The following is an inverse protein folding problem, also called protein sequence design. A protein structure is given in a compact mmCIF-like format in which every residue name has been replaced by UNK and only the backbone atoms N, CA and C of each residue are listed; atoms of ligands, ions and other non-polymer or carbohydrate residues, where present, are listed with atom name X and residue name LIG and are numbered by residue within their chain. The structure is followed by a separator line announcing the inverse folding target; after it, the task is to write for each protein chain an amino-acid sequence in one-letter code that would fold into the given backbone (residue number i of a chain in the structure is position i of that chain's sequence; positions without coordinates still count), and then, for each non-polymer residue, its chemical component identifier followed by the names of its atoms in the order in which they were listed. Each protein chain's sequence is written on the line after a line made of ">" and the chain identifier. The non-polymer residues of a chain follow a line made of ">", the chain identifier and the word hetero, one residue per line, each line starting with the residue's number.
data_IF_259514794490
#
_entry.id   IF_259514794490
#
_cell.length_a   1.000
_cell.length_b   1.000
_cell.length_c   1.000
_cell.angle_alpha   90.00
_cell.angle_beta   90.00
_cell.angle_gamma   90.00
#
_symmetry.space_group_name_H-M   'P 1'
#
loop_
_entity.id
_entity.type
_entity.pdbx_description
1 polymer ?
#
# COMPACT_ATOMS: atom_id res chain seq x y z
N UNK A 1 14.45 7.45 3.72
CA UNK A 1 15.41 7.56 3.83
C UNK A 1 16.27 8.16 4.85
N UNK A 2 15.53 8.75 5.75
CA UNK A 2 16.16 9.72 6.84
C UNK A 2 15.41 8.94 8.10
N UNK A 3 14.73 8.27 8.39
CA UNK A 3 14.62 6.72 8.78
C UNK A 3 15.39 5.80 9.31
N UNK A 4 16.41 5.71 7.79
CA UNK A 4 17.42 4.51 7.78
C UNK A 4 18.94 5.13 7.67
N UNK A 5 18.52 6.55 8.01
CA UNK A 5 20.14 6.95 8.64
C UNK A 5 20.72 7.50 6.82
N UNK A 6 19.94 7.65 6.05
CA UNK A 6 20.56 8.78 5.10
C UNK A 6 21.29 9.93 5.22
N UNK A 7 22.25 10.28 4.66
CA UNK A 7 23.05 11.09 4.68
C UNK A 7 22.51 12.09 3.60
N UNK A 8 22.67 13.32 4.12
CA UNK A 8 22.01 14.76 3.06
C UNK A 8 22.40 14.43 2.40
N UNK A 9 23.54 14.22 1.21
CA UNK A 9 24.24 13.52 0.22
C UNK A 9 23.52 12.82 -1.11
N UNK A 10 23.07 11.33 0.26
CA UNK A 10 22.42 10.57 -0.79
C UNK A 10 20.39 10.80 -0.61
N UNK A 11 20.71 11.79 0.19
CA UNK A 11 19.14 12.19 0.18
C UNK A 11 19.05 13.25 -1.26
N UNK A 12 19.63 14.36 -1.01
CA UNK A 12 19.82 15.17 -2.79
C UNK A 12 20.20 13.89 -3.74
N UNK A 13 21.00 13.39 -3.71
CA UNK A 13 21.05 12.55 -5.19
C UNK A 13 19.54 11.67 -5.79
N UNK A 14 18.65 11.01 -4.86
CA UNK A 14 17.32 10.53 -4.52
C UNK A 14 16.63 11.71 -5.08
N UNK A 15 16.60 13.11 -4.48
CA UNK A 15 15.25 13.85 -4.77
C UNK A 15 15.62 14.32 -6.02
N UNK A 16 17.15 14.61 -6.66
CA UNK A 16 17.35 14.79 -8.17
C UNK A 16 16.73 13.49 -8.97
N UNK A 17 17.43 12.42 -9.13
CA UNK A 17 16.76 11.49 -9.77
C UNK A 17 14.99 11.19 -9.68
N UNK A 18 14.70 11.38 -8.41
CA UNK A 18 12.88 11.40 -8.40
C UNK A 18 12.50 12.70 -9.40
N UNK A 19 13.03 14.20 -9.14
CA UNK A 19 13.07 15.38 -10.11
C UNK A 19 12.83 14.55 -11.47
N UNK A 20 14.15 14.36 -12.00
CA UNK A 20 14.50 13.80 -13.40
C UNK A 20 13.65 13.06 -13.41
N UNK A 21 13.05 11.94 -12.88
CA UNK A 21 11.80 10.97 -13.54
C UNK A 21 10.43 11.27 -13.54
N UNK A 22 10.15 12.64 -12.70
CA UNK A 22 8.88 13.05 -12.79
C UNK A 22 8.90 14.46 -13.34
N UNK A 23 9.67 14.92 -14.12
CA UNK A 23 10.49 16.35 -15.15
C UNK A 23 9.41 15.80 -16.21
N UNK A 24 9.10 14.49 -16.92
CA UNK A 24 8.32 14.22 -17.88
C UNK A 24 7.02 14.35 -17.29
N UNK A 25 6.49 14.00 -16.50
CA UNK A 25 5.46 14.28 -15.93
C UNK A 25 4.39 15.89 -15.94
N UNK A 26 5.50 16.93 -15.86
CA UNK A 26 5.50 18.23 -15.27
C UNK A 26 5.06 18.27 -13.96
N UNK A 27 6.36 18.99 -13.46
CA UNK A 27 5.96 19.17 -11.90
C UNK A 27 5.23 20.66 -12.46
N UNK A 28 4.11 21.25 -11.63
CA UNK A 28 3.59 22.21 -11.41
C UNK A 28 4.07 23.26 -11.04
N UNK A 29 4.27 23.97 -11.77
CA UNK A 29 5.23 25.07 -11.46
C UNK A 29 4.12 25.68 -10.76
N UNK A 30 3.69 26.09 -9.58
CA UNK A 30 2.37 27.19 -8.62
C UNK A 30 2.42 27.86 -9.35
N UNK A 31 2.09 28.47 -10.50
CA UNK A 31 1.52 29.34 -11.40
C UNK A 31 0.28 29.82 -11.55
N UNK A 32 -0.02 30.47 -10.72
CA UNK A 32 -1.33 31.37 -11.39
C UNK A 32 -2.65 30.41 -10.79
N UNK A 33 -2.80 30.13 -9.94
CA UNK A 33 -4.42 29.92 -9.77
C UNK A 33 -5.62 31.12 -9.83
N UNK A 34 -6.27 30.39 -10.35
CA UNK A 34 -7.95 31.53 -10.16
C UNK A 34 -8.12 31.73 -9.19
N UNK A 35 -8.28 32.89 -8.34
CA UNK A 35 -8.79 33.21 -7.21
C UNK A 35 -10.07 33.39 -7.26
N UNK A 36 -11.16 33.07 -8.12
CA UNK A 36 -12.24 32.96 -8.71
C UNK A 36 -12.86 31.67 -8.29
N UNK A 37 -11.82 30.89 -8.45
CA UNK A 37 -12.44 29.03 -8.17
C UNK A 37 -12.50 28.81 -6.84
N UNK A 38 -13.76 28.64 -7.04
CA UNK A 38 -14.89 27.78 -5.42
C UNK A 38 -13.81 26.76 -4.60
N UNK A 39 -13.40 27.52 -3.61
CA UNK A 39 -12.33 26.90 -2.78
C UNK A 39 -12.72 24.93 -2.06
N UNK A 40 -12.41 24.24 -1.66
CA UNK A 40 -12.95 23.63 -0.65
C UNK A 40 -13.10 24.00 0.43
N UNK A 41 -14.55 23.23 1.15
CA UNK A 41 -14.81 23.68 3.09
C UNK A 41 -14.63 22.31 3.39
N UNK A 42 -14.92 22.15 4.72
CA UNK A 42 -15.50 21.21 5.56
C UNK A 42 -16.33 20.40 4.90
N UNK A 43 -17.64 21.11 4.60
CA UNK A 43 -18.99 19.93 3.99
C UNK A 43 -18.73 20.01 2.34
N UNK A 44 -17.49 20.79 1.74
CA UNK A 44 -17.43 20.26 0.12
C UNK A 44 -16.06 19.64 -0.55
N UNK A 45 -14.95 19.35 0.35
CA UNK A 45 -14.04 18.47 -0.33
C UNK A 45 -14.34 17.53 -1.01
N UNK A 46 -15.52 17.11 -0.74
CA UNK A 46 -14.89 15.70 -1.02
C UNK A 46 -15.50 15.59 -2.84
N UNK A 47 -16.49 16.89 -2.85
CA UNK A 47 -16.85 17.41 -4.72
C UNK A 47 -15.43 17.32 -5.59
N UNK A 48 -14.37 17.78 -4.78
CA UNK A 48 -13.00 17.66 -5.41
C UNK A 48 -12.54 16.24 -5.46
N UNK A 49 -12.20 15.39 -5.07
CA UNK A 49 -12.62 13.68 -5.02
C UNK A 49 -12.31 13.63 -7.02
N UNK A 50 -11.38 12.65 -7.12
CA UNK A 50 -10.83 12.48 -8.59
C UNK A 50 -11.21 13.70 -9.44
N UNK A 51 -10.70 14.76 -9.28
CA UNK A 51 -10.33 15.83 -10.18
C UNK A 51 -8.59 16.17 -10.18
N UNK A 52 -8.21 16.99 -11.67
CA UNK A 52 -7.54 17.09 -12.24
C UNK A 52 -6.31 17.91 -11.13
N UNK A 53 -5.22 18.03 -11.57
CA UNK A 53 -4.37 19.01 -10.71
C UNK A 53 -4.66 20.20 -10.08
N UNK A 54 -5.69 21.32 -10.53
CA UNK A 54 -6.18 22.39 -10.05
C UNK A 54 -6.58 21.63 -8.58
N UNK A 55 -7.65 20.66 -8.90
CA UNK A 55 -8.38 20.59 -7.80
C UNK A 55 -7.30 19.87 -6.37
N UNK A 56 -6.14 19.08 -6.96
CA UNK A 56 -5.39 19.10 -6.14
C UNK A 56 -4.16 20.06 -5.74
N UNK A 57 -3.92 20.90 -5.87
CA UNK A 57 -3.76 22.45 -5.35
C UNK A 57 -4.33 22.77 -4.38
N UNK A 58 -5.99 23.11 -4.92
CA UNK A 58 -7.11 23.81 -4.04
C UNK A 58 -7.11 22.27 -2.69
N UNK A 59 -7.26 21.24 -2.72
CA UNK A 59 -7.00 20.43 -2.03
C UNK A 59 -6.37 20.33 -1.12
N UNK A 60 -4.85 20.53 -1.34
CA UNK A 60 -3.48 20.81 -0.56
C UNK A 60 -4.07 22.03 -0.24
N UNK A 61 -4.25 23.13 -0.51
CA UNK A 61 -4.36 24.28 0.19
C UNK A 61 -5.30 24.01 1.66
N UNK A 62 -6.37 23.56 1.07
CA UNK A 62 -7.45 23.17 2.30
C UNK A 62 -7.24 22.06 3.25
N UNK A 63 -6.55 21.06 2.68
CA UNK A 63 -5.69 20.37 3.86
C UNK A 63 -4.45 20.82 4.90
N UNK A 64 -4.17 21.58 4.15
CA UNK A 64 -2.84 22.40 4.69
C UNK A 64 -3.75 23.61 6.01
N UNK A 65 -4.80 24.31 5.88
CA UNK A 65 -5.30 24.72 7.07
C UNK A 65 -6.18 23.94 7.75
N UNK A 66 -6.93 23.17 7.40
CA UNK A 66 -7.26 22.24 8.25
C UNK A 66 -6.41 21.62 9.45
N UNK A 67 -5.19 21.46 9.07
CA UNK A 67 -3.81 20.97 9.89
C UNK A 67 -3.78 21.70 10.63
N UNK A 68 -3.75 22.81 10.36
CA UNK A 68 -3.12 24.09 11.44
C UNK A 68 -4.21 24.27 12.10
N UNK A 69 -5.37 24.20 11.95
CA UNK A 69 -6.58 25.08 12.99
C UNK A 69 -6.92 23.56 13.48
N UNK A 70 -7.03 22.10 13.25
CA UNK A 70 -7.42 20.73 14.08
C UNK A 70 -6.73 19.97 14.37
N UNK A 71 -5.22 20.26 13.88
CA UNK A 71 -4.64 19.28 13.97
C UNK A 71 -4.44 18.39 12.39
N UNK A 72 -2.90 17.57 12.67
CA UNK A 72 -2.79 16.35 11.88
C UNK A 72 -3.82 15.57 11.73
N UNK A 73 -4.36 14.59 13.12
CA UNK A 73 -4.66 13.45 13.57
C UNK A 73 -6.21 13.63 13.14
N UNK A 74 -6.50 14.61 13.32
CA UNK A 74 -7.85 14.79 12.75
C UNK A 74 -8.44 15.00 11.59
N UNK A 75 -7.67 15.81 10.96
CA UNK A 75 -7.35 15.93 9.60
C UNK A 75 -7.30 14.86 8.13
N UNK A 76 -6.75 14.15 8.97
CA UNK A 76 -5.82 12.41 8.41
C UNK A 76 -7.30 11.88 8.35
N UNK A 77 -7.74 11.95 9.51
CA UNK A 77 -9.40 10.82 10.07
C UNK A 77 -10.12 11.00 9.45
N UNK A 78 -10.45 12.64 8.94
CA UNK A 78 -11.83 12.92 8.63
C UNK A 78 -11.70 12.25 6.93
N UNK A 79 -10.30 12.62 6.46
CA UNK A 79 -10.20 12.30 5.15
C UNK A 79 -9.95 10.69 4.75
N UNK A 80 -9.84 9.90 6.22
CA UNK A 80 -9.68 8.36 5.89
C UNK A 80 -11.23 7.46 6.20
N UNK A 81 -12.17 8.39 7.30
CA UNK A 81 -13.37 8.40 7.42
C UNK A 81 -14.43 7.84 5.96
N UNK A 82 -14.07 8.86 5.24
CA UNK A 82 -14.47 9.05 3.68
C UNK A 82 -13.90 8.27 2.88
N UNK A 83 -12.57 8.44 2.15
CA UNK A 83 -11.33 7.58 1.52
C UNK A 83 -11.32 5.93 1.66
N UNK A 84 -11.41 4.93 3.20
CA UNK A 84 -10.80 3.81 3.34
C UNK A 84 -11.16 3.02 2.44
N UNK A 85 -12.63 3.09 1.85
CA UNK A 85 -13.00 2.00 0.63
C UNK A 85 -12.04 2.01 -0.69
N UNK A 86 -11.01 2.80 -0.75
CA UNK A 86 -10.36 3.10 -1.80
C UNK A 86 -8.69 3.24 -1.78
N UNK A 87 -8.68 2.48 -1.02
CA UNK A 87 -7.29 2.10 0.00
C UNK A 87 -6.47 1.61 -1.24
N UNK A 88 -6.64 1.29 -1.74
CA UNK A 88 -6.05 0.44 -2.84
C UNK A 88 -5.83 1.13 -3.88
N UNK A 89 -6.31 2.22 -4.11
CA UNK A 89 -6.26 3.24 -5.14
C UNK A 89 -4.61 3.64 -5.80
N UNK A 90 -4.29 2.96 -6.76
CA UNK A 90 -2.99 3.53 -7.59
C UNK A 90 -2.05 2.32 -6.37
N UNK A 91 -2.48 1.51 -6.12
CA UNK A 91 -1.15 0.35 -5.78
C UNK A 91 -1.00 1.14 -4.03
N UNK A 92 -1.95 1.46 -3.29
CA UNK A 92 -2.11 1.93 -2.14
C UNK A 92 -1.35 3.04 -1.65
N UNK A 93 -0.75 4.04 -3.21
CA UNK A 93 0.24 4.60 -3.08
C UNK A 93 0.03 6.36 -1.90
N UNK A 94 -1.49 6.48 -1.59
CA UNK A 94 -2.05 7.51 -1.43
C UNK A 94 -1.85 7.26 0.06
N UNK A 95 -2.03 5.87 0.89
CA UNK A 95 -2.09 5.80 2.41
C UNK A 95 -0.51 5.44 2.72
N UNK A 96 0.21 4.49 1.74
CA UNK A 96 1.79 4.49 1.66
C UNK A 96 2.45 6.17 2.15
N UNK A 97 2.12 6.99 1.38
CA UNK A 97 2.68 8.80 1.03
C UNK A 97 2.17 9.03 2.45
N UNK A 98 1.19 8.87 2.73
CA UNK A 98 0.31 9.71 3.94
C UNK A 98 1.06 9.00 5.47
N UNK A 99 1.08 7.48 5.37
CA UNK A 99 1.98 7.11 6.23
C UNK A 99 3.52 7.76 6.76
N UNK A 100 3.90 7.51 5.43
CA UNK A 100 5.40 8.16 5.78
C UNK A 100 5.73 9.83 5.63
N UNK A 101 4.61 10.46 5.77
CA UNK A 101 4.37 11.64 5.93
C UNK A 101 4.81 12.05 7.15
N UNK A 102 6.07 13.04 8.02
CA UNK A 102 6.39 13.06 9.10
C UNK A 102 5.30 13.66 9.99
N UNK A 103 5.20 13.40 11.03
CA UNK A 103 4.16 14.29 12.15
C UNK A 103 4.27 15.77 12.03
N UNK A 104 5.37 15.95 12.15
CA UNK A 104 5.78 17.73 11.81
C UNK A 104 5.89 18.02 10.32
N UNK A 105 5.77 17.63 9.63
CA UNK A 105 5.58 17.46 8.06
C UNK A 105 4.25 18.01 7.58
N UNK A 106 3.57 19.03 7.95
CA UNK A 106 2.28 19.65 7.68
C UNK A 106 2.07 20.14 6.13
N UNK A 107 3.36 20.38 4.97
CA UNK A 107 2.92 20.51 3.88
C UNK A 107 3.28 19.05 3.28
N UNK A 108 3.90 17.83 3.58
CA UNK A 108 3.75 16.92 3.09
C UNK A 108 2.99 16.01 3.19
N UNK A 109 2.43 16.42 4.46
CA UNK A 109 0.96 15.75 4.99
C UNK A 109 -0.24 15.98 4.06
N UNK A 110 -0.44 17.33 3.75
CA UNK A 110 -1.74 18.10 2.92
C UNK A 110 -1.11 17.78 1.54
N UNK A 111 0.08 17.76 1.16
CA UNK A 111 0.11 17.14 -0.27
C UNK A 111 -0.54 15.56 -0.49
N UNK A 112 -0.47 14.80 0.31
CA UNK A 112 -0.32 13.42 0.44
C UNK A 112 -1.92 13.33 0.51
N UNK A 113 -2.38 14.19 1.52
CA UNK A 113 -4.30 14.11 1.30
C UNK A 113 -4.58 14.43 0.20
N UNK A 114 -4.43 15.65 -0.42
CA UNK A 114 -4.79 15.79 -1.77
C UNK A 114 -4.52 15.08 -2.50
N UNK A 115 -3.18 14.71 -2.81
CA UNK A 115 -2.84 13.21 -4.19
C UNK A 115 -3.91 11.95 -3.45
N UNK A 116 -4.00 11.54 -2.45
CA UNK A 116 -5.17 11.12 -1.90
C UNK A 116 -6.27 10.49 -2.52
N UNK A 117 -6.83 12.15 -2.29
CA UNK A 117 -8.57 12.15 -2.69
C UNK A 117 -8.46 12.58 -4.39
N UNK A 118 -7.67 13.10 -4.92
CA UNK A 118 -7.78 12.95 -6.78
C UNK A 118 -7.38 11.70 -7.14
N UNK A 119 -6.73 10.96 -6.55
CA UNK A 119 -6.65 9.42 -6.97
C UNK A 119 -7.27 7.92 -6.37
N UNK A 120 -8.30 8.95 -5.51
CA UNK A 120 -9.27 7.84 -5.30
C UNK A 120 -10.14 6.98 -5.84
N UNK A 121 -10.06 5.19 -5.81
CA UNK A 121 -10.83 4.89 -6.79
C UNK A 121 -11.07 3.13 -6.21
N UNK A 122 -12.40 3.62 -5.51
CA UNK A 122 -12.95 2.23 -4.26
C UNK A 122 -12.84 1.17 -5.39
N UNK A 123 -13.13 0.22 -4.56
CA UNK A 123 -13.43 -1.39 -5.69
C UNK A 123 -14.97 -1.01 -5.68
N UNK A 124 -15.46 -2.02 -6.75
CA UNK A 124 -16.74 -1.81 -7.27
C UNK A 124 -17.95 -2.44 -5.43
N UNK A 125 -16.93 -3.45 -5.15
CA UNK A 125 -17.49 -3.91 -3.82
C UNK A 125 -16.13 -4.43 -3.08
N UNK A 126 -16.35 -4.92 -1.42
CA UNK A 126 -15.45 -5.73 -0.90
C UNK A 126 -15.66 -7.37 -1.00
N UNK A 127 -14.76 -7.87 -0.63
CA UNK A 127 -15.45 -9.55 -0.59
C UNK A 127 -16.30 -9.88 0.39
N UNK A 128 -17.18 -10.42 0.11
CA UNK A 128 -18.68 -10.93 0.67
C UNK A 128 -19.05 -12.23 0.29
N UNK A 129 -18.02 -13.08 0.03
CA UNK A 129 -18.50 -14.64 0.10
C UNK A 129 -18.50 -15.18 1.24
N UNK A 130 -17.97 -16.50 1.45
CA UNK A 130 -17.97 -16.94 2.63
C UNK A 130 -17.61 -16.50 3.52
N UNK A 131 -17.41 -17.12 5.48
CA UNK A 131 -16.40 -16.88 5.50
C UNK A 131 -15.65 -17.24 6.25
N UNK A 132 -14.08 -17.79 5.97
CA UNK A 132 -12.96 -18.27 6.35
C UNK A 132 -12.32 -17.82 8.09
N UNK A 133 -11.70 -18.63 8.56
CA UNK A 133 -11.44 -18.62 9.45
C UNK A 133 -9.99 -17.76 10.11
N UNK A 134 -9.26 -16.90 9.13
CA UNK A 134 -7.73 -16.69 8.47
C UNK A 134 -7.99 -16.45 7.42
N UNK A 135 -6.83 -15.36 7.32
CA UNK A 135 -6.60 -14.96 5.75
C UNK A 135 -5.80 -16.04 5.06
N UNK A 136 -4.69 -16.99 5.36
CA UNK A 136 -4.37 -18.06 4.98
C UNK A 136 -5.32 -19.42 4.65
N UNK A 137 -6.43 -19.44 4.95
CA UNK A 137 -7.51 -20.00 5.18
C UNK A 137 -8.76 -19.84 3.97
N UNK A 138 -8.86 -18.25 4.12
CA UNK A 138 -9.11 -17.66 2.69
C UNK A 138 -8.93 -17.92 1.49
N UNK A 139 -7.39 -17.48 1.56
CA UNK A 139 -6.45 -17.76 0.10
C UNK A 139 -6.67 -19.23 -0.06
N UNK A 140 -6.39 -19.95 1.03
CA UNK A 140 -6.71 -21.57 0.34
C UNK A 140 -7.97 -21.89 -0.21
N UNK A 141 -9.02 -21.28 0.31
CA UNK A 141 -10.19 -21.74 -0.42
C UNK A 141 -10.46 -20.85 -1.57
N UNK A 142 -9.74 -19.81 -1.56
CA UNK A 142 -9.91 -19.18 -2.97
C UNK A 142 -9.06 -20.11 -4.31
N UNK A 143 -7.94 -20.66 -4.10
CA UNK A 143 -7.01 -21.19 -4.34
C UNK A 143 -7.85 -22.12 -4.89
N UNK A 144 -8.79 -23.05 -3.99
CA UNK A 144 -9.51 -24.28 -4.83
C UNK A 144 -10.38 -24.42 -5.02
N UNK A 145 -11.49 -22.86 -5.10
CA UNK A 145 -12.42 -22.41 -5.86
C UNK A 145 -11.87 -22.23 -7.75
N UNK A 146 -10.83 -21.78 -7.19
CA UNK A 146 -10.11 -21.22 -9.16
C UNK A 146 -9.52 -22.57 -9.26
N UNK A 147 -9.21 -23.55 -8.80
CA UNK A 147 -8.76 -24.98 -9.27
C UNK A 147 -10.37 -25.76 -10.16
N UNK A 148 -11.53 -25.58 -9.31
CA UNK A 148 -12.92 -26.08 -9.49
C UNK A 148 -13.56 -24.95 -10.57
N UNK A 149 -13.08 -24.50 -11.69
CA UNK A 149 -13.65 -23.23 -12.26
C UNK A 149 -14.06 -21.97 -11.64
N UNK A 150 -13.65 -22.16 -11.16
CA UNK A 150 -14.40 -20.24 -10.37
C UNK A 150 -14.95 -19.16 -11.59
N UNK A 151 -15.91 -18.61 -12.00
CA UNK A 151 -16.21 -17.44 -12.17
C UNK A 151 -15.62 -16.23 -12.56
N UNK A 152 -14.59 -16.40 -13.25
CA UNK A 152 -13.64 -15.24 -13.07
C UNK A 152 -13.56 -13.71 -14.33
N UNK A 153 -13.66 -12.75 -14.30
CA UNK A 153 -13.81 -12.19 -15.39
C UNK A 153 -12.97 -12.25 -16.50
N UNK A 154 -12.73 -12.59 -17.83
CA UNK A 154 -12.00 -12.90 -19.06
C UNK A 154 -11.02 -11.41 -19.23
N UNK A 155 -9.74 -11.42 -18.77
CA UNK A 155 -8.91 -10.46 -18.79
C UNK A 155 -7.76 -10.98 -19.58
N UNK A 156 -7.57 -10.11 -20.83
CA UNK A 156 -6.85 -10.60 -21.84
C UNK A 156 -5.78 -8.93 -21.53
N UNK A 157 -4.03 -9.58 -20.79
CA UNK A 157 -3.62 -8.09 -20.69
C UNK A 157 -2.57 -8.65 -19.16
N UNK A 158 -1.47 -8.11 -18.68
CA UNK A 158 -0.83 -8.37 -17.99
C UNK A 158 -1.26 -8.18 -16.24
N UNK A 159 -0.87 -8.59 -15.42
CA UNK A 159 -1.48 -8.64 -13.92
C UNK A 159 -2.41 -7.33 -13.73
N UNK A 160 -1.62 -6.03 -13.91
CA UNK A 160 -2.17 -4.37 -13.38
C UNK A 160 -3.92 -4.48 -14.15
N UNK A 161 -3.87 -4.94 -15.73
CA UNK A 161 -4.89 -5.17 -16.11
C UNK A 161 -6.25 -6.16 -15.62
N UNK A 162 -5.33 -7.16 -15.05
CA UNK A 162 -6.27 -8.04 -14.70
C UNK A 162 -7.17 -7.33 -12.87
N UNK A 163 -5.77 -6.98 -12.23
CA UNK A 163 -6.08 -6.18 -10.94
C UNK A 163 -7.14 -5.78 -10.88
N UNK A 164 -7.41 -5.01 -12.00
CA UNK A 164 -7.98 -3.32 -12.02
C UNK A 164 -9.74 -3.90 -12.55
N UNK A 165 -9.89 -5.09 -13.57
CA UNK A 165 -10.67 -5.37 -14.38
C UNK A 165 -11.36 -6.32 -12.45
N UNK A 166 -10.31 -7.11 -11.90
CA UNK A 166 -11.36 -7.84 -10.64
C UNK A 166 -11.81 -7.13 -9.61
N UNK A 167 -11.21 -5.79 -9.31
CA UNK A 167 -11.57 -5.08 -8.53
C UNK A 167 -12.69 -4.16 -9.21
N UNK A 168 -12.88 -4.04 -10.46
CA UNK A 168 -14.36 -3.70 -10.70
C UNK A 168 -15.52 -4.33 -11.04
N UNK A 169 -15.38 -5.85 -10.83
CA UNK A 169 -16.26 -6.51 -10.91
C UNK A 169 -17.40 -7.36 -9.78
N UNK A 170 -18.06 -6.01 -9.01
CA UNK A 170 -18.98 -6.05 -7.87
C UNK A 170 -19.05 -8.16 -7.78
N UNK A 171 -20.02 -8.67 -8.46
CA UNK A 171 -20.33 -10.00 -8.87
C UNK A 171 -18.77 -11.00 -8.59
N UNK A 172 -17.72 -10.79 -8.89
CA UNK A 172 -16.68 -11.56 -8.69
C UNK A 172 -15.87 -10.87 -6.97
N UNK A 173 -16.12 -9.48 -6.97
CA UNK A 173 -15.70 -9.37 -5.75
C UNK A 173 -16.60 -9.69 -4.29
N UNK A 174 -18.35 -9.95 -4.83
CA UNK A 174 -18.93 -10.58 -4.16
C UNK A 174 -18.98 -11.89 -3.79
N UNK A 175 -18.02 -12.86 -4.61
CA UNK A 175 -17.97 -14.51 -4.60
C UNK A 175 -16.47 -14.32 -4.33
N UNK A 176 -15.76 -13.80 -3.65
CA UNK A 176 -14.80 -14.04 -2.66
C UNK A 176 -14.19 -14.27 -1.11
N UNK A 177 -14.06 -15.20 -0.97
CA UNK A 177 -14.08 -15.45 0.51
C UNK A 177 -13.82 -14.21 1.73
N UNK A 178 -14.48 -13.98 2.83
CA UNK A 178 -14.67 -13.35 4.29
C UNK A 178 -13.23 -14.01 4.89
N UNK A 179 -13.36 -13.04 5.81
CA UNK A 179 -11.96 -13.56 6.92
C UNK A 179 -12.71 -12.43 8.15
N UNK A 180 -13.39 -13.47 8.85
CA UNK A 180 -14.50 -12.34 9.78
C UNK A 180 -13.73 -12.04 10.99
N UNK A 181 -12.32 -12.25 11.09
CA UNK A 181 -11.45 -11.72 12.22
C UNK A 181 -11.66 -10.52 11.77
N UNK A 182 -10.86 -10.27 10.64
CA UNK A 182 -10.52 -8.53 10.42
C UNK A 182 -11.28 -7.49 11.04
N UNK A 183 -12.70 -7.71 11.66
CA UNK A 183 -13.54 -6.17 12.45
C UNK A 183 -13.12 -6.74 13.59
N UNK A 184 -12.71 -7.89 14.02
CA UNK A 184 -13.24 -7.99 15.68
C UNK A 184 -11.82 -8.60 16.27
N UNK A 185 -10.66 -9.35 15.52
CA UNK A 185 -9.44 -9.58 16.01
C UNK A 185 -8.71 -8.75 16.15
N UNK A 186 -7.77 -8.45 17.98
CA UNK A 186 -6.27 -7.52 17.51
C UNK A 186 -5.64 -8.20 17.20
N UNK A 187 -5.42 -9.20 16.70
CA UNK A 187 -4.74 -10.12 15.64
C UNK A 187 -4.91 -9.77 14.49
N UNK A 188 -5.95 -9.27 13.64
CA UNK A 188 -5.94 -9.26 12.49
C UNK A 188 -5.26 -8.45 11.71
N UNK A 189 -4.18 -7.55 12.13
CA UNK A 189 -3.41 -6.99 11.29
C UNK A 189 -2.29 -7.49 11.00
N UNK A 190 -1.45 -8.85 11.85
CA UNK A 190 -0.68 -9.84 11.76
C UNK A 190 -1.21 -10.86 11.24
N UNK A 191 -2.53 -11.46 11.43
CA UNK A 191 -2.90 -12.60 10.30
C UNK A 191 -2.52 -11.75 8.49
N UNK A 192 -3.26 -10.77 7.97
CA UNK A 192 -2.97 -10.59 6.70
C UNK A 192 -1.84 -10.06 6.26
N UNK A 193 -0.91 -9.73 7.63
CA UNK A 193 0.57 -8.73 7.14
C UNK A 193 1.17 -10.52 6.75
N UNK A 194 0.74 -11.13 7.43
CA UNK A 194 1.50 -12.92 7.40
C UNK A 194 1.32 -13.04 5.71
N UNK A 195 -0.09 -13.14 5.92
CA UNK A 195 -0.24 -13.59 4.31
C UNK A 195 0.17 -12.92 3.39
N UNK A 196 0.40 -10.92 3.33
CA UNK A 196 0.90 -10.15 2.26
C UNK A 196 2.57 -11.13 2.51
N UNK A 197 3.11 -10.89 3.52
CA UNK A 197 4.58 -11.50 3.34
C UNK A 197 4.63 -12.97 2.71
N UNK A 198 4.24 -13.94 2.86
CA UNK A 198 4.14 -14.81 2.49
C UNK A 198 4.00 -14.91 1.24
N UNK A 199 2.82 -13.63 0.43
CA UNK A 199 2.08 -14.25 -0.88
C UNK A 199 3.87 -13.14 -1.48
N UNK A 200 4.40 -12.01 -1.12
CA UNK A 200 5.09 -11.64 -1.50
C UNK A 200 6.25 -12.30 -1.50
N UNK A 201 6.59 -13.28 -0.82
CA UNK A 201 7.90 -14.09 -0.73
C UNK A 201 7.54 -15.17 -1.90
N UNK A 202 6.25 -15.59 -2.53
CA UNK A 202 6.03 -16.48 -3.14
C UNK A 202 6.25 -15.98 -4.95
N UNK A 203 5.41 -14.84 -5.01
CA UNK A 203 5.33 -13.81 -5.66
C UNK A 203 6.34 -12.44 -5.88
N UNK A 204 7.22 -12.50 -5.68
CA UNK A 204 8.46 -11.04 -5.69
C UNK A 204 7.74 -10.17 -6.97
N UNK A 205 7.50 -8.54 -6.97
CA UNK A 205 7.29 -8.07 -7.58
C UNK A 205 6.35 -6.94 -7.05
N UNK A 206 6.45 -5.57 -7.82
CA UNK A 206 5.91 -4.39 -7.66
C UNK A 206 4.41 -4.32 -7.13
N UNK A 207 3.89 -5.16 -7.68
CA UNK A 207 2.04 -5.37 -6.63
C UNK A 207 2.47 -5.58 -5.75
N UNK A 208 3.01 -6.88 -5.64
CA UNK A 208 2.89 -7.99 -4.40
C UNK A 208 3.71 -6.72 -3.06
N UNK A 209 4.52 -6.37 -3.37
CA UNK A 209 5.25 -4.99 -2.79
C UNK A 209 4.68 -4.19 -1.80
N UNK A 210 3.91 -3.65 -2.93
CA UNK A 210 2.56 -2.60 -2.41
C UNK A 210 1.81 -3.27 -1.46
N UNK A 211 1.32 -5.10 -1.15
CA UNK A 211 0.51 -5.06 -0.52
C UNK A 211 1.15 -5.46 1.29
N UNK A 212 2.54 -5.47 1.10
CA UNK A 212 3.44 -5.32 2.49
C UNK A 212 3.76 -3.95 2.82
N UNK A 213 3.73 -2.73 1.92
CA UNK A 213 4.24 -1.68 2.17
C UNK A 213 2.84 -1.00 2.96
N UNK A 214 1.75 -0.85 1.90
CA UNK A 214 -0.01 -0.67 2.22
C UNK A 214 -0.03 -1.45 3.45
N UNK A 215 0.38 -2.22 3.96
CA UNK A 215 0.24 -3.14 5.36
C UNK A 215 0.55 -2.47 6.33
N UNK A 216 1.65 -2.12 6.40
CA UNK A 216 2.61 -1.14 7.04
C UNK A 216 1.58 0.13 7.30
N UNK A 217 1.31 0.95 6.17
CA UNK A 217 0.89 2.39 5.82
C UNK A 217 -0.60 2.16 7.12
N UNK A 218 -1.20 1.29 6.83
CA UNK A 218 -2.66 0.83 7.86
C UNK A 218 -2.14 0.57 9.12
N UNK A 219 -1.26 0.34 9.62
CA UNK A 219 -0.49 0.01 10.70
C UNK A 219 -0.21 0.88 11.61
N UNK A 220 0.63 1.96 10.53
CA UNK A 220 1.37 3.65 11.32
C UNK A 220 -0.27 4.25 11.23
N UNK A 221 -1.20 4.16 10.54
CA UNK A 221 -2.50 5.22 10.58
C UNK A 221 -3.67 4.22 11.53
N UNK A 222 -3.33 3.69 12.10
CA UNK A 222 -4.32 2.57 13.00
C UNK A 222 -5.20 3.77 13.73
N UNK A 223 -4.56 4.35 14.45
CA UNK A 223 -5.45 5.76 15.43
C UNK A 223 -6.40 6.50 14.46
N UNK A 224 -5.68 7.05 13.66
CA UNK A 224 -6.66 7.91 12.65
C UNK A 224 -7.57 7.40 11.22
N UNK A 225 -7.60 5.92 11.66
CA UNK A 225 -8.96 5.01 10.91
C UNK A 225 -10.15 5.04 12.13
N UNK A 226 -9.56 5.12 12.73
CA UNK A 226 -10.48 5.05 14.32
C UNK A 226 -11.83 3.35 14.28
N UNK A 227 -12.89 3.89 13.87
CA UNK A 227 -13.81 2.91 13.75
C UNK A 227 -13.62 2.54 12.38
N UNK A 228 -13.25 3.00 11.62
CA UNK A 228 -12.92 2.43 10.12
C UNK A 228 -11.75 1.24 10.27
N UNK A 229 -10.86 1.09 10.90
CA UNK A 229 -9.68 0.13 11.02
C UNK A 229 -10.04 -0.95 10.51
N UNK A 230 -10.93 -2.00 11.20
CA UNK A 230 -11.50 -3.20 10.49
C UNK A 230 -11.82 -3.15 9.16
N UNK A 231 -12.54 -2.22 8.86
CA UNK A 231 -13.44 -2.19 7.32
C UNK A 231 -11.74 -2.08 6.04
N UNK A 232 -11.19 -1.14 6.68
CA UNK A 232 -9.87 -0.53 5.84
C UNK A 232 -8.79 -1.89 5.50
N UNK A 233 -8.87 -3.25 6.99
CA UNK A 233 -8.21 -4.26 6.74
C UNK A 233 -8.58 -5.31 5.91
N UNK A 234 -9.88 -5.35 5.62
CA UNK A 234 -10.90 -5.61 4.74
C UNK A 234 -11.11 -5.33 3.18
N UNK A 235 -10.90 -4.16 2.87
CA UNK A 235 -10.09 -3.58 1.79
C UNK A 235 -8.84 -3.86 1.18
N UNK A 236 -7.81 -4.18 2.37
CA UNK A 236 -7.03 -4.28 1.98
C UNK A 236 -6.78 -5.81 1.70
N UNK A 237 -7.64 -6.78 2.10
CA UNK A 237 -7.79 -8.27 1.98
C UNK A 237 -8.05 -8.38 0.52
N UNK A 238 -9.56 -7.65 0.18
CA UNK A 238 -9.66 -7.80 -0.87
C UNK A 238 -8.63 -7.35 -2.48
N UNK A 239 -8.05 -6.53 -2.14
CA UNK A 239 -7.21 -6.14 -2.79
C UNK A 239 -6.06 -7.49 -2.79
N UNK A 240 -5.92 -8.25 -1.79
CA UNK A 240 -4.82 -9.14 -1.92
C UNK A 240 -5.57 -10.21 -2.39
N UNK A 241 -6.51 -10.58 -2.35
CA UNK A 241 -7.16 -11.75 -2.95
C UNK A 241 -7.44 -11.52 -4.70
N UNK A 242 -7.53 -10.24 -4.90
CA UNK A 242 -7.91 -10.00 -6.30
C UNK A 242 -6.25 -10.14 -6.90
N UNK A 243 -5.20 -9.73 -6.04
CA UNK A 243 -3.88 -9.73 -6.96
C UNK A 243 -3.33 -11.51 -6.82
N UNK A 244 -3.98 -12.25 -5.51
CA UNK A 244 -3.47 -13.69 -5.93
C UNK A 244 -4.77 -14.28 -7.02
N UNK A 245 -5.57 -14.06 -7.45
CA UNK A 245 -6.28 -14.61 -7.99
C UNK A 245 -5.59 -14.24 -9.93
N UNK A 246 -5.42 -12.54 -9.76
CA UNK A 246 -4.14 -12.31 -11.23
C UNK A 246 -3.11 -12.98 -11.35
N UNK A 247 -2.22 -13.64 -10.01
CA UNK A 247 -1.26 -14.61 -10.12
C UNK A 247 -1.59 -15.89 -10.16
N UNK A 248 -3.08 -16.23 -10.68
CA UNK A 248 -3.52 -17.43 -10.71
C UNK A 248 -3.48 -18.71 -9.41
N UNK A 249 -4.02 -18.26 -8.64
CA UNK A 249 -4.03 -18.16 -7.34
C UNK A 249 -2.70 -19.41 -6.42
N UNK A 250 -1.45 -19.14 -6.48
CA UNK A 250 -0.13 -19.98 -6.46
C UNK A 250 -0.11 -20.36 -4.77
N UNK A 251 0.11 -22.05 -4.72
CA UNK A 251 0.52 -21.99 -3.80
C UNK A 251 0.87 -21.42 -3.07
N UNK A 252 0.83 -21.07 -1.56
CA UNK A 252 1.26 -20.14 -0.36
C UNK A 252 1.70 -21.16 0.45
N UNK A 253 3.27 -21.52 0.79
CA UNK A 253 3.75 -22.66 1.81
C UNK A 253 3.26 -22.15 3.12
N UNK A 254 3.30 -23.05 3.59
CA UNK A 254 3.11 -22.40 5.63
C UNK A 254 4.65 -21.78 5.99
N UNK A 255 5.42 -22.86 5.65
CA UNK A 255 7.17 -22.09 6.30
C UNK A 255 7.45 -22.07 4.41
N UNK A 256 7.66 -20.24 4.83
CA UNK A 256 8.27 -19.56 3.73
C UNK A 256 9.67 -20.59 3.39
N UNK A 257 9.92 -20.69 2.05
CA UNK A 257 10.83 -20.76 1.28
C UNK A 257 11.36 -20.13 0.59
N UNK A 258 12.78 -19.51 0.13
CA UNK A 258 13.23 -18.44 -0.30
C UNK A 258 13.02 -19.07 -1.88
N UNK A 259 12.72 -18.08 -2.49
CA UNK A 259 12.68 -18.55 -3.83
C UNK A 259 13.78 -19.08 -4.85
N UNK A 260 13.40 -19.96 -5.57
CA UNK A 260 14.44 -20.87 -6.07
C UNK A 260 15.36 -19.86 -6.94
N UNK A 261 16.56 -20.34 -7.35
CA UNK A 261 17.42 -19.10 -7.88
C UNK A 261 17.68 -19.56 -9.09
N UNK A 262 17.03 -17.89 -9.92
CA UNK A 262 17.49 -18.52 -11.81
C UNK A 262 18.81 -18.86 -11.74
N UNK A 263 19.44 -19.66 -12.80
CA UNK A 263 20.64 -19.80 -12.93
C UNK A 263 21.11 -18.38 -13.57
N UNK A 264 22.19 -18.35 -12.82
CA UNK A 264 23.50 -17.09 -13.37
C UNK A 264 22.96 -15.46 -12.16
N UNK A 265 22.08 -15.96 -11.30
CA UNK A 265 22.01 -15.13 -10.01
C UNK A 265 22.88 -15.03 -9.19
N UNK A 266 23.49 -13.77 -8.62
CA UNK A 266 24.57 -13.48 -7.71
C UNK A 266 23.96 -14.21 -6.46
N UNK A 267 24.92 -14.38 -5.66
CA UNK A 267 24.49 -15.51 -4.17
C UNK A 267 23.30 -14.45 -3.42
N UNK A 268 21.97 -15.25 -3.38
CA UNK A 268 21.36 -14.66 -2.23
C UNK A 268 22.08 -14.02 -1.11
N UNK A 269 22.38 -12.57 -0.49
CA UNK A 269 22.26 -12.88 0.77
C UNK A 269 21.89 -12.94 2.11
N UNK A 270 22.01 -14.03 2.07
CA UNK A 270 22.30 -15.34 2.70
C UNK A 270 22.87 -15.14 3.95
N UNK A 271 22.27 -14.19 5.53
CA UNK A 271 23.14 -13.67 6.10
C UNK A 271 22.99 -12.23 6.55
N UNK A 272 22.81 -11.71 5.80
CA UNK A 272 23.02 -9.80 5.66
C UNK A 272 21.68 -9.81 6.63
N UNK A 273 22.48 -8.99 8.06
CA UNK A 273 21.24 -8.17 8.73
C UNK A 273 20.85 -6.63 8.25
N UNK A 274 19.92 -6.46 9.38
CA UNK A 274 19.22 -4.88 9.07
C UNK A 274 20.28 -4.01 8.17
N UNK A 275 21.11 -3.95 9.13
CA UNK A 275 22.55 -2.90 9.00
C UNK A 275 22.99 -2.80 7.62
N UNK A 276 23.53 -4.04 6.80
CA UNK A 276 23.61 -4.02 5.25
C UNK A 276 22.78 -3.87 4.47
N UNK A 277 21.22 -4.65 4.86
CA UNK A 277 20.14 -4.67 4.00
C UNK A 277 19.53 -2.69 4.08
N UNK A 278 20.09 -2.05 5.14
CA UNK A 278 19.87 -0.76 5.17
C UNK A 278 20.83 0.22 4.11
N UNK A 279 21.92 -0.61 4.15
CA UNK A 279 23.25 0.21 3.52
C UNK A 279 22.79 -0.44 2.24
N UNK A 280 22.41 -1.56 1.47
CA UNK A 280 22.36 -1.60 -0.08
C UNK A 280 20.48 -1.18 -0.23
N UNK A 281 19.92 -0.67 0.64
CA UNK A 281 18.51 -0.18 0.18
C UNK A 281 18.68 1.33 0.09
N UNK A 282 19.55 1.95 0.91
CA UNK A 282 20.09 3.74 0.49
C UNK A 282 21.03 3.63 -0.27
N UNK A 283 22.14 2.61 -1.03
CA UNK A 283 22.43 2.39 -2.12
C UNK A 283 21.60 2.62 -3.59
N UNK A 284 20.54 1.78 -3.27
CA UNK A 284 19.70 1.88 -4.45
C UNK A 284 19.02 2.56 -5.11
N UNK A 285 18.67 2.72 -6.62
CA UNK A 285 18.30 3.64 -7.41
C UNK A 285 16.66 3.57 -7.19
N UNK A 286 16.17 2.68 -7.16
CA UNK A 286 14.82 2.31 -6.32
C UNK A 286 14.08 2.67 -5.37
N UNK A 287 13.24 3.43 -5.45
CA UNK A 287 12.19 3.79 -3.97
C UNK A 287 11.57 2.70 -3.97
N UNK A 288 11.40 1.74 -4.63
CA UNK A 288 10.97 0.42 -4.28
C UNK A 288 11.33 -0.29 -3.07
N UNK A 289 12.95 -0.08 -3.63
CA UNK A 289 13.73 -1.13 -2.16
C UNK A 289 13.96 -0.39 -1.21
N UNK A 290 14.56 0.96 -1.20
CA UNK A 290 14.17 1.83 0.12
C UNK A 290 13.03 1.73 0.96
N UNK A 291 11.82 1.98 0.28
CA UNK A 291 10.70 1.63 0.83
C UNK A 291 10.35 -0.04 1.85
N UNK A 292 10.97 -0.90 0.69
CA UNK A 292 10.72 -2.25 1.07
C UNK A 292 11.63 -2.44 2.70
N UNK A 293 12.96 -1.74 2.59
CA UNK A 293 14.01 -2.08 3.56
C UNK A 293 13.49 -1.43 4.69
N UNK A 294 12.94 -0.27 4.44
CA UNK A 294 12.27 0.26 6.02
C UNK A 294 11.16 0.00 6.38
N UNK A 295 10.47 -0.46 5.22
CA UNK A 295 9.03 -1.05 5.84
C UNK A 295 9.73 -2.40 6.43
N UNK A 296 9.80 -3.35 6.21
CA UNK A 296 10.23 -4.36 6.94
C UNK A 296 11.06 -4.09 8.06
N UNK A 297 12.27 -3.77 8.19
CA UNK A 297 12.34 -2.83 9.77
C UNK A 297 11.42 -2.47 10.40
N UNK A 298 10.41 -1.45 10.31
CA UNK A 298 9.63 -0.72 10.76
C UNK A 298 8.82 -1.98 11.56
N UNK A 299 8.01 -2.88 10.82
CA UNK A 299 7.57 -4.28 10.81
C UNK A 299 8.37 -4.98 11.88
N UNK A 300 9.83 -5.60 12.18
CA UNK A 300 9.92 -6.11 12.61
C UNK A 300 10.06 -5.59 14.11
N UNK A 301 9.86 -4.48 14.32
CA UNK A 301 9.80 -3.79 15.56
C UNK A 301 8.88 -4.14 16.34
N UNK A 302 7.36 -3.69 15.89
CA UNK A 302 6.18 -3.83 15.89
C UNK A 302 5.68 -5.92 15.80
N UNK A 303 6.49 -6.84 15.29
CA UNK A 303 6.34 -8.37 14.96
C UNK A 303 7.77 -8.89 14.82
N UNK A 304 8.56 -9.21 16.20
CA UNK A 304 9.76 -9.13 16.25
C UNK A 304 9.88 -10.99 15.43
N UNK A 305 8.69 -11.32 16.19
CA UNK A 305 8.70 -12.99 16.11
C UNK A 305 8.56 -13.10 14.39
N UNK A 306 8.22 -12.31 13.46
CA UNK A 306 8.03 -12.20 11.81
C UNK A 306 9.33 -12.13 11.83
N UNK A 307 10.78 -11.71 12.17
CA UNK A 307 11.74 -11.33 11.38
C UNK A 307 12.67 -11.82 10.61
N UNK A 308 13.10 -13.09 11.29
CA UNK A 308 13.57 -14.11 11.06
C UNK A 308 13.00 -14.97 9.30
N UNK A 309 11.79 -15.15 9.96
CA UNK A 309 10.61 -15.96 8.81
C UNK A 309 10.44 -15.36 7.38
N UNK A 310 10.01 -14.16 7.59
CA UNK A 310 9.16 -13.76 6.57
C UNK A 310 10.12 -12.03 6.17
N UNK A 311 10.14 -10.87 7.37
CA UNK A 311 10.67 -9.85 6.88
C UNK A 311 11.86 -9.51 6.50
N UNK A 312 13.08 -10.44 7.26
CA UNK A 312 14.31 -10.78 6.51
C UNK A 312 14.36 -10.99 5.27
N UNK A 313 13.40 -12.22 5.14
CA UNK A 313 13.91 -12.84 3.63
C UNK A 313 12.95 -12.08 2.70
N UNK A 314 12.04 -11.03 3.08
CA UNK A 314 11.01 -10.00 2.20
C UNK A 314 12.14 -9.14 1.92
N UNK A 315 12.97 -8.24 3.05
CA UNK A 315 13.90 -7.13 2.51
C UNK A 315 15.13 -7.81 1.37
N UNK A 316 15.47 -9.28 2.06
CA UNK A 316 16.59 -9.34 1.02
C UNK A 316 16.24 -10.07 -0.18
N UNK A 317 14.94 -9.68 -0.81
CA UNK A 317 14.48 -10.48 -2.08
C UNK A 317 14.63 -8.50 -3.33
N UNK A 318 14.76 -7.60 -2.69
CA UNK A 318 14.82 -6.26 -3.45
C UNK A 318 15.85 -5.87 -3.77
N UNK A 319 17.24 -6.14 -2.54
CA UNK A 319 18.74 -5.79 -2.44
C UNK A 319 19.48 -6.94 -3.52
N UNK A 320 19.22 -7.02 -4.86
CA UNK A 320 19.40 -7.64 -5.65
C UNK A 320 20.89 -6.94 -6.46
#
# INVERSE_FOLDING_TARGET
>A
MLRLGATAEQIEEQEKSAFEKNSRYGLLEVEEFDPAAEAPTAETWTRFINGDEENELLLRRFWRASIRERGRSESVGACLAELWPGLQSRLHHGPIRLAYASDDDEEETAAALAAYCCNYRPPAALAAGPASASCLGALEDLRLAFQEDMDIPKVIGGLGKKYAAYSSSSEFLRSLPTVASLSSDPNASRDLLDCCLRFYLRKPGILTLHLVTGMHALLVLREDFASHYGQALSAHYTSLACLFVSHKCPEIPKTPRPPRRKKGQTEYTAGRGWEELTEVGLASKSDHDIKMVDTCLELSKIYPEMEEELLLPAARLICK
#
